data_IF_627740666454
#
_entry.id   IF_627740666454
#
_cell.length_a   1.000
_cell.length_b   1.000
_cell.length_c   1.000
_cell.angle_alpha   90.00
_cell.angle_beta   90.00
_cell.angle_gamma   90.00
#
_symmetry.space_group_name_H-M   'P 1'
#
loop_
_entity.id
_entity.type
_entity.pdbx_description
1 polymer ?
#
# COMPACT_ATOMS: atom_id res chain seq x y z
N UNK A 1 -21.39 17.56 8.82
CA UNK A 1 -20.89 17.73 9.91
C UNK A 1 -20.45 17.05 11.36
N UNK A 2 -21.74 16.59 11.77
CA UNK A 2 -21.76 15.93 12.96
C UNK A 2 -21.48 14.41 13.10
N UNK A 3 -22.08 13.95 11.88
CA UNK A 3 -21.98 12.09 11.51
C UNK A 3 -19.79 12.01 11.40
N UNK A 4 -19.79 13.54 10.17
CA UNK A 4 -17.98 12.74 10.61
C UNK A 4 -17.26 13.12 11.43
N UNK A 5 -17.79 14.27 12.71
CA UNK A 5 -17.24 14.18 13.89
C UNK A 5 -17.21 12.94 14.98
N UNK A 6 -18.70 12.07 14.89
CA UNK A 6 -19.00 11.04 15.53
C UNK A 6 -18.23 9.71 14.82
N UNK A 7 -17.83 9.73 13.36
CA UNK A 7 -16.88 8.76 12.69
C UNK A 7 -15.61 8.94 13.76
N UNK A 8 -15.00 10.20 13.07
CA UNK A 8 -13.57 10.26 13.65
C UNK A 8 -13.49 10.14 15.38
N UNK A 9 -14.47 10.63 16.21
CA UNK A 9 -14.51 10.38 17.52
C UNK A 9 -14.87 9.04 17.91
N UNK A 10 -15.71 7.28 17.36
CA UNK A 10 -15.73 6.20 17.28
C UNK A 10 -14.48 5.84 16.73
N UNK A 11 -13.44 6.10 15.77
CA UNK A 11 -12.10 5.49 15.18
C UNK A 11 -11.00 5.61 16.24
N UNK A 12 -11.27 6.74 17.09
CA UNK A 12 -10.38 6.76 17.88
C UNK A 12 -10.61 6.02 19.43
N UNK A 13 -11.58 5.96 19.76
CA UNK A 13 -12.16 5.33 21.01
C UNK A 13 -12.68 3.70 20.61
N UNK A 14 -12.80 3.35 19.24
CA UNK A 14 -12.18 1.93 18.75
C UNK A 14 -10.71 2.12 18.42
N UNK A 15 -9.93 2.47 18.83
CA UNK A 15 -8.32 2.32 18.02
C UNK A 15 -7.92 0.75 18.48
N UNK A 16 -7.91 0.48 19.92
CA UNK A 16 -7.68 -0.98 19.97
C UNK A 16 -7.85 -1.75 19.79
N UNK A 17 -9.39 -2.03 19.31
CA UNK A 17 -10.19 -2.62 18.90
C UNK A 17 -9.90 -3.36 17.37
N UNK A 18 -9.65 -2.04 16.29
CA UNK A 18 -9.40 -2.54 15.33
C UNK A 18 -8.28 -2.92 15.17
N UNK A 19 -7.19 -2.24 15.78
CA UNK A 19 -5.88 -2.67 15.81
C UNK A 19 -5.57 -3.88 16.13
N UNK A 20 -5.92 -4.79 17.22
CA UNK A 20 -5.84 -5.68 17.73
C UNK A 20 -6.72 -6.90 16.80
N UNK A 21 -8.10 -6.87 16.63
CA UNK A 21 -8.80 -7.70 15.60
C UNK A 21 -7.69 -7.57 14.04
N UNK A 22 -7.06 -6.76 13.85
CA UNK A 22 -5.92 -6.51 12.48
C UNK A 22 -4.79 -7.74 12.92
N UNK A 23 -4.04 -7.24 14.27
CA UNK A 23 -3.25 -8.28 14.92
C UNK A 23 -3.68 -9.81 15.00
N UNK A 24 -4.77 -9.97 15.32
CA UNK A 24 -5.27 -11.26 15.89
C UNK A 24 -5.55 -12.03 14.02
N UNK A 25 -6.04 -11.20 12.95
CA UNK A 25 -6.31 -11.77 11.49
C UNK A 25 -4.79 -12.00 10.84
N UNK A 26 -4.05 -11.31 11.79
CA UNK A 26 -2.59 -11.50 11.03
C UNK A 26 -1.64 -12.72 11.37
N UNK A 27 -1.61 -12.65 12.97
CA UNK A 27 -1.20 -14.12 13.51
C UNK A 27 -2.15 -15.22 13.00
N UNK A 28 -3.38 -15.18 13.05
CA UNK A 28 -4.58 -16.69 12.40
C UNK A 28 -4.11 -17.24 10.94
N UNK A 29 -3.59 -15.85 9.98
CA UNK A 29 -3.15 -16.28 8.89
C UNK A 29 -1.99 -17.30 8.41
N UNK A 30 -1.05 -17.06 9.50
CA UNK A 30 0.19 -17.67 9.39
C UNK A 30 0.27 -18.58 10.75
N UNK A 31 -0.67 -19.44 11.56
CA UNK A 31 -0.53 -19.88 12.79
C UNK A 31 -0.70 -20.95 12.43
N UNK A 32 -0.48 -21.95 11.42
CA UNK A 32 -0.08 -23.52 10.96
C UNK A 32 0.92 -23.13 10.12
N UNK A 33 1.86 -22.17 9.89
CA UNK A 33 3.32 -22.13 9.14
C UNK A 33 4.34 -22.37 10.37
N UNK A 34 5.55 -22.98 9.53
CA UNK A 34 6.73 -23.25 10.14
C UNK A 34 6.89 -21.87 10.23
N UNK A 35 7.45 -20.98 9.29
CA UNK A 35 7.94 -19.34 9.39
C UNK A 35 7.06 -18.24 9.79
N UNK A 36 5.28 -18.33 9.98
CA UNK A 36 4.92 -17.71 10.12
C UNK A 36 4.76 -16.49 9.47
N UNK A 37 4.59 -15.46 9.85
CA UNK A 37 4.63 -14.15 8.91
C UNK A 37 5.85 -13.77 8.06
N UNK A 38 6.78 -14.45 8.71
CA UNK A 38 8.30 -14.14 7.96
C UNK A 38 8.35 -14.79 6.30
N UNK A 39 6.85 -15.76 5.96
CA UNK A 39 6.53 -16.22 4.39
C UNK A 39 6.52 -14.67 3.96
N UNK A 40 5.84 -13.62 4.39
CA UNK A 40 5.53 -12.32 3.49
C UNK A 40 6.97 -11.85 2.72
N UNK A 41 7.95 -11.85 3.76
CA UNK A 41 9.22 -11.03 3.71
C UNK A 41 10.09 -12.00 2.34
N UNK A 42 9.99 -13.76 3.16
CA UNK A 42 10.31 -14.65 2.09
C UNK A 42 10.19 -14.48 0.68
N UNK A 43 8.75 -14.28 0.37
CA UNK A 43 8.16 -14.80 -0.82
C UNK A 43 8.67 -13.02 -1.59
N UNK A 44 8.25 -12.19 -1.31
CA UNK A 44 8.95 -10.67 -1.58
C UNK A 44 10.62 -10.87 -2.42
N UNK A 45 11.37 -11.33 -1.01
CA UNK A 45 12.79 -11.39 -1.62
C UNK A 45 13.35 -12.89 -2.40
N UNK A 46 12.29 -14.24 -2.48
CA UNK A 46 12.46 -14.87 -3.66
C UNK A 46 12.41 -13.77 -5.08
N UNK A 47 10.89 -12.82 -5.14
CA UNK A 47 10.70 -12.28 -6.05
C UNK A 47 11.60 -11.60 -6.68
N UNK A 48 11.90 -10.48 -5.64
CA UNK A 48 13.61 -9.60 -6.00
C UNK A 48 14.79 -10.25 -6.28
N UNK A 49 14.99 -11.28 -5.87
CA UNK A 49 15.97 -11.92 -6.72
C UNK A 49 15.73 -12.79 -7.61
N UNK A 50 14.65 -13.36 -8.48
CA UNK A 50 14.28 -13.77 -9.09
C UNK A 50 14.10 -13.01 -10.39
N UNK A 51 13.59 -11.45 -10.27
CA UNK A 51 13.46 -10.48 -11.16
C UNK A 51 14.66 -9.96 -11.79
N UNK A 52 15.31 -9.88 -10.44
CA UNK A 52 16.91 -9.10 -10.08
C UNK A 52 17.70 -9.91 -11.22
N UNK A 53 17.91 -11.23 -11.02
CA UNK A 53 19.05 -11.79 -12.07
C UNK A 53 17.92 -11.62 -13.38
N UNK A 54 17.14 -11.89 -13.95
CA UNK A 54 16.07 -12.17 -14.98
C UNK A 54 16.42 -10.52 -15.79
N UNK A 55 16.18 -9.83 -14.98
CA UNK A 55 15.68 -8.31 -15.45
C UNK A 55 17.45 -7.78 -15.85
N UNK A 56 17.89 -7.96 -14.60
CA UNK A 56 19.35 -7.33 -14.31
C UNK A 56 20.22 -7.65 -15.44
N UNK A 57 20.10 -9.12 -16.21
CA UNK A 57 20.92 -9.79 -17.45
C UNK A 57 20.16 -8.98 -18.86
N UNK A 58 19.11 -9.28 -18.52
CA UNK A 58 17.81 -8.55 -19.89
C UNK A 58 18.59 -6.93 -20.27
N UNK A 59 18.56 -6.19 -19.22
CA UNK A 59 18.62 -4.70 -19.28
C UNK A 59 20.41 -4.52 -19.37
N UNK A 60 21.15 -5.63 -18.92
CA UNK A 60 22.82 -5.50 -19.02
C UNK A 60 22.92 -4.28 -17.87
N UNK A 61 22.63 -4.72 -16.77
CA UNK A 61 22.89 -3.72 -15.40
C UNK A 61 24.44 -3.74 -15.12
N UNK A 62 25.31 -2.90 -15.34
CA UNK A 62 26.64 -3.06 -14.48
C UNK A 62 26.67 -2.84 -13.23
N UNK A 63 25.82 -1.95 -12.23
CA UNK A 63 25.73 -2.14 -11.00
C UNK A 63 24.29 -3.04 -10.50
N UNK A 64 24.46 -4.22 -10.91
CA UNK A 64 23.81 -5.61 -9.87
C UNK A 64 23.32 -5.07 -8.39
N UNK A 65 24.09 -4.66 -7.65
CA UNK A 65 23.55 -4.05 -6.01
C UNK A 65 22.68 -3.15 -6.33
N UNK A 66 23.25 -1.74 -6.44
CA UNK A 66 22.35 -0.60 -6.57
C UNK A 66 20.77 -0.61 -7.65
N UNK A 67 21.13 -2.14 -8.38
CA UNK A 67 19.79 -2.03 -9.03
C UNK A 67 18.77 -3.46 -8.00
N UNK A 68 19.39 -4.32 -7.34
CA UNK A 68 18.49 -4.83 -6.35
C UNK A 68 17.89 -4.07 -5.44
N UNK A 69 18.68 -3.09 -4.77
CA UNK A 69 18.01 -2.17 -4.20
C UNK A 69 17.29 -1.41 -4.43
N UNK A 70 17.00 -1.03 -5.68
CA UNK A 70 16.41 -0.04 -6.94
C UNK A 70 14.65 -0.96 -6.88
N UNK A 71 14.95 -2.47 -7.47
CA UNK A 71 13.89 -3.18 -7.68
C UNK A 71 13.24 -3.87 -6.07
N UNK A 72 14.06 -3.76 -5.20
CA UNK A 72 13.65 -4.22 -4.25
C UNK A 72 13.04 -3.56 -3.00
N UNK A 73 12.77 -2.14 -2.89
CA UNK A 73 12.07 -0.97 -2.45
C UNK A 73 11.08 -1.09 -3.39
N UNK A 74 11.03 -0.68 -4.79
CA UNK A 74 9.70 -1.17 -5.39
C UNK A 74 9.04 -1.54 -5.47
N UNK A 75 9.49 -3.02 -5.19
CA UNK A 75 8.28 -4.31 -5.01
C UNK A 75 7.47 -4.91 -4.27
N UNK A 76 8.20 -3.95 -2.86
CA UNK A 76 7.65 -4.40 -1.52
C UNK A 76 6.58 -3.35 -0.97
N UNK A 77 6.92 -1.91 -1.83
CA UNK A 77 6.12 -0.88 -1.79
C UNK A 77 4.98 -1.13 -2.75
N UNK A 78 4.99 -1.65 -4.25
CA UNK A 78 3.99 -2.12 -4.97
C UNK A 78 3.63 -3.31 -4.69
N UNK A 79 3.86 -4.36 -3.91
CA UNK A 79 2.80 -5.75 -3.47
C UNK A 79 2.11 -5.17 -2.23
N UNK A 80 2.42 -3.74 -1.15
CA UNK A 80 1.63 -3.35 -0.65
C UNK A 80 0.22 -2.17 -1.07
N UNK A 81 0.62 -1.75 -2.31
CA UNK A 81 -0.07 -1.07 -2.82
C UNK A 81 -1.04 -1.75 -3.51
N UNK A 82 -0.75 -3.21 -4.58
CA UNK A 82 -1.52 -3.78 -4.92
C UNK A 82 -2.43 -4.73 -3.49
N UNK A 83 -1.88 -5.51 -2.66
CA UNK A 83 -2.51 -6.20 -1.70
C UNK A 83 -3.47 -5.24 -1.06
N UNK A 84 -3.32 -3.56 -1.15
CA UNK A 84 -4.66 -3.04 0.00
C UNK A 84 -5.85 -2.26 -0.95
N UNK A 85 -5.36 -2.60 -2.34
CA UNK A 85 -6.36 -2.06 -3.66
C UNK A 85 -7.20 -3.51 -3.33
N UNK A 86 -6.75 -4.36 -4.26
CA UNK A 86 -6.84 -5.40 -4.29
C UNK A 86 -8.14 -6.22 -3.49
N UNK A 87 -7.83 -6.34 -1.80
CA UNK A 87 -8.71 -6.46 -1.02
C UNK A 87 -9.92 -5.67 -0.57
N UNK A 88 -9.72 -4.44 -1.50
CA UNK A 88 -10.82 -3.45 -0.96
C UNK A 88 -12.23 -3.56 -1.96
N UNK A 89 -12.25 -4.43 -3.26
CA UNK A 89 -13.91 -4.66 -3.42
C UNK A 89 -14.72 -5.65 -2.75
N UNK A 90 -14.05 -6.37 -2.17
CA UNK A 90 -14.58 -7.83 -1.26
C UNK A 90 -14.67 -7.20 0.15
N UNK A 91 -14.30 -5.94 0.41
CA UNK A 91 -14.02 -5.56 2.48
C UNK A 91 -15.50 -5.72 2.70
N UNK A 92 -16.48 -4.91 2.07
CA UNK A 92 -17.86 -5.10 2.78
C UNK A 92 -18.37 -6.52 2.75
N UNK A 93 -18.45 -6.94 1.58
CA UNK A 93 -18.95 -8.33 1.51
C UNK A 93 -18.41 -9.30 2.32
N UNK A 94 -17.10 -9.46 2.59
CA UNK A 94 -16.60 -10.42 3.51
C UNK A 94 -16.62 -9.95 5.16
N UNK A 95 -17.58 -8.79 5.42
CA UNK A 95 -17.72 -8.41 6.90
C UNK A 95 -19.08 -8.56 6.55
N UNK A 96 -20.11 -8.84 5.59
CA UNK A 96 -21.33 -9.08 5.51
C UNK A 96 -22.28 -9.05 6.84
N UNK A 97 -21.54 -10.80 7.53
CA UNK A 97 -22.22 -10.96 8.99
C UNK A 97 -22.11 -10.02 10.09
N UNK A 98 -20.68 -9.35 9.70
CA UNK A 98 -20.35 -8.44 11.11
C UNK A 98 -21.38 -6.92 10.79
N UNK A 99 -21.79 -6.59 9.94
CA UNK A 99 -21.96 -5.16 10.22
C UNK A 99 -23.42 -5.31 10.07
N UNK A 100 -23.88 -6.65 9.78
CA UNK A 100 -25.61 -6.94 9.81
C UNK A 100 -26.02 -6.82 11.40
N UNK A 101 -25.06 -8.05 12.08
CA UNK A 101 -24.97 -8.46 13.30
C UNK A 101 -24.78 -7.36 14.38
N UNK A 102 -23.71 -6.65 14.31
CA UNK A 102 -22.83 -6.09 15.16
C UNK A 102 -23.31 -4.78 14.67
N UNK A 103 -23.36 -4.10 15.95
CA UNK A 103 -23.85 -2.42 15.99
C UNK A 103 -22.56 -1.84 15.71
N UNK A 104 -20.91 -2.33 14.72
CA UNK A 104 -20.48 -1.45 14.81
C UNK A 104 -20.16 -0.44 13.57
N UNK A 105 -19.67 0.76 13.39
CA UNK A 105 -19.91 1.41 12.28
C UNK A 105 -18.92 0.59 10.92
N UNK A 106 -19.20 0.99 9.84
CA UNK A 106 -18.66 0.57 8.54
C UNK A 106 -17.11 1.03 8.62
N UNK A 107 -17.01 2.21 9.17
CA UNK A 107 -15.69 2.79 9.35
C UNK A 107 -14.47 1.51 9.91
N UNK A 108 -15.20 0.91 10.81
CA UNK A 108 -14.53 -0.11 11.87
C UNK A 108 -13.64 -0.90 11.14
N UNK A 109 -14.54 -1.67 9.93
CA UNK A 109 -13.72 -2.33 9.08
C UNK A 109 -13.05 -1.79 8.39
N UNK A 110 -12.82 -0.89 7.78
CA UNK A 110 -11.56 0.23 6.93
C UNK A 110 -10.59 -0.06 8.00
N UNK A 111 -10.70 0.90 9.29
CA UNK A 111 -9.72 1.03 9.63
C UNK A 111 -8.98 -0.22 10.07
N UNK A 112 -9.56 -1.29 10.32
CA UNK A 112 -9.17 -3.07 10.18
C UNK A 112 -8.36 -3.63 9.14
N UNK A 113 -8.83 -3.40 8.30
CA UNK A 113 -8.24 -3.60 6.44
C UNK A 113 -7.18 -3.21 6.66
N UNK A 114 -7.00 -1.62 6.80
CA UNK A 114 -5.96 -0.41 6.92
C UNK A 114 -4.81 -1.14 7.53
N UNK A 115 -5.11 -1.14 9.21
CA UNK A 115 -4.30 -1.51 10.16
C UNK A 115 -3.39 -3.12 9.50
N UNK A 116 -4.41 -4.14 9.06
CA UNK A 116 -3.96 -5.36 8.61
C UNK A 116 -2.66 -4.95 6.94
N UNK A 117 -3.15 -4.12 6.34
CA UNK A 117 -2.20 -3.86 5.36
C UNK A 117 -0.81 -3.56 5.44
N UNK A 118 -0.81 -2.48 6.68
CA UNK A 118 0.29 -1.39 6.92
C UNK A 118 1.14 -2.96 8.22
N UNK A 119 0.42 -3.61 8.85
CA UNK A 119 1.33 -4.34 9.74
C UNK A 119 1.88 -5.40 8.53
N UNK A 120 1.25 -5.83 7.87
CA UNK A 120 1.74 -6.56 6.42
C UNK A 120 2.75 -6.24 5.43
N UNK A 121 2.56 -5.02 5.53
CA UNK A 121 3.80 -3.94 4.81
C UNK A 121 4.84 -3.78 5.69
N UNK A 122 4.89 -3.84 6.82
CA UNK A 122 6.08 -3.69 7.84
C UNK A 122 6.48 -5.18 8.33
N UNK A 123 6.08 -6.39 7.72
CA UNK A 123 6.43 -7.11 7.92
C UNK A 123 7.19 -7.89 6.80
N UNK A 124 7.20 -7.16 5.77
CA UNK A 124 7.55 -7.92 4.67
C UNK A 124 8.88 -6.72 4.18
N UNK A 125 8.44 -5.62 4.60
CA UNK A 125 9.69 -4.82 4.41
C UNK A 125 11.10 -5.02 5.55
N UNK A 126 10.40 -5.00 6.77
CA UNK A 126 11.50 -5.13 7.75
C UNK A 126 12.67 -6.14 7.12
N UNK A 127 11.92 -7.50 6.76
CA UNK A 127 12.58 -8.32 6.37
C UNK A 127 13.72 -8.18 4.48
N UNK A 128 12.99 -7.65 3.84
CA UNK A 128 13.43 -7.12 2.90
C UNK A 128 14.61 -6.08 2.77
N UNK A 129 14.23 -5.08 3.85
CA UNK A 129 15.08 -4.10 4.25
C UNK A 129 16.47 -4.48 4.83
N UNK A 130 16.43 -5.37 5.31
CA UNK A 130 17.66 -5.86 6.57
C UNK A 130 18.91 -6.99 5.41
N UNK A 131 17.88 -7.05 4.76
CA UNK A 131 18.70 -7.99 3.17
C UNK A 131 19.74 -7.01 2.39
N UNK A 132 18.89 -5.86 2.28
CA UNK A 132 18.95 -4.80 1.30
C UNK A 132 20.31 -3.94 2.37
N UNK A 133 20.06 -3.80 3.51
CA UNK A 133 21.42 -3.19 4.19
C UNK A 133 22.52 -4.15 3.67
N UNK A 134 22.94 -5.18 3.82
CA UNK A 134 24.15 -6.18 3.60
C UNK A 134 24.28 -5.06 2.41
N UNK A 135 23.81 -4.86 1.19
CA UNK A 135 24.69 -4.40 0.12
C UNK A 135 24.74 -2.75 -0.03
N UNK A 136 24.33 -2.07 1.15
CA UNK A 136 24.25 -0.88 1.25
C UNK A 136 23.69 -0.24 2.67
N UNK A 137 24.79 0.09 3.44
CA UNK A 137 24.44 0.70 4.91
C UNK A 137 24.17 1.50 5.20
N UNK A 138 24.29 2.73 4.04
CA UNK A 138 23.35 4.22 4.39
C UNK A 138 22.05 3.86 4.22
N UNK A 139 21.63 2.95 3.49
CA UNK A 139 19.99 2.73 3.78
C UNK A 139 19.34 2.76 5.33
N UNK A 140 20.23 2.40 6.54
CA UNK A 140 19.32 2.38 7.78
C UNK A 140 19.69 3.57 7.98
N UNK A 141 20.63 4.59 7.98
CA UNK A 141 21.03 5.67 8.10
C UNK A 141 19.55 6.93 7.63
N UNK A 142 19.62 6.52 6.17
CA UNK A 142 18.60 7.02 5.26
C UNK A 142 16.95 6.88 5.72
N UNK A 143 16.91 5.73 6.41
CA UNK A 143 15.47 5.55 6.62
C UNK A 143 15.18 6.34 7.96
N UNK A 144 16.02 6.72 8.94
CA UNK A 144 15.55 7.44 10.28
C UNK A 144 16.18 8.71 9.70
N UNK A 145 16.31 8.83 8.57
CA UNK A 145 16.88 10.73 8.65
C UNK A 145 15.33 10.79 7.66
N UNK A 146 14.73 10.47 6.82
CA UNK A 146 14.47 11.24 5.47
C UNK A 146 13.44 9.99 4.81
N UNK A 147 13.31 9.12 5.50
CA UNK A 147 12.35 8.39 4.95
C UNK A 147 10.39 8.63 5.72
N UNK A 148 10.49 9.31 6.43
CA UNK A 148 9.44 9.44 7.36
C UNK A 148 7.93 9.95 6.59
N UNK A 149 8.96 11.50 6.16
CA UNK A 149 7.16 11.93 4.99
C UNK A 149 6.78 11.11 4.02
N UNK A 150 7.61 10.22 3.15
CA UNK A 150 7.24 9.07 2.26
C UNK A 150 6.56 8.30 2.92
N UNK A 151 6.70 7.71 3.70
CA UNK A 151 5.90 6.79 4.63
C UNK A 151 4.69 7.25 5.08
N UNK A 152 4.61 8.17 5.84
CA UNK A 152 3.21 8.97 6.07
C UNK A 152 2.45 9.16 5.03
N UNK A 153 2.70 9.69 4.12
CA UNK A 153 2.04 10.13 2.40
C UNK A 153 1.48 8.14 2.18
N UNK A 154 2.70 7.52 1.75
CA UNK A 154 2.16 6.11 1.35
C UNK A 154 0.72 5.54 2.24
N UNK A 155 1.07 5.59 3.97
CA UNK A 155 -0.12 4.81 4.60
C UNK A 155 -1.54 5.75 4.45
N UNK A 156 -1.62 7.39 4.57
CA UNK A 156 -2.54 7.70 3.81
C UNK A 156 -3.54 7.07 2.35
N UNK A 157 -2.12 6.99 1.28
CA UNK A 157 -2.83 6.44 0.46
C UNK A 157 -3.66 5.21 0.36
N UNK A 158 -2.62 3.94 1.06
CA UNK A 158 -2.94 2.75 1.48
C UNK A 158 -4.91 2.74 2.56
N UNK A 159 -5.11 4.37 2.90
CA UNK A 159 -6.48 4.33 3.64
C UNK A 159 -7.14 5.03 2.84
N UNK A 160 -6.89 6.10 1.81
CA UNK A 160 -8.33 6.70 1.27
C UNK A 160 -8.57 5.98 -0.17
N UNK A 161 -7.50 5.38 -1.03
CA UNK A 161 -7.69 4.84 -2.31
C UNK A 161 -8.49 3.77 -2.25
N UNK A 162 -8.00 2.67 -1.45
CA UNK A 162 -9.02 1.34 -1.42
C UNK A 162 -10.70 1.54 -0.69
N UNK A 163 -10.77 2.99 0.09
CA UNK A 163 -12.00 2.67 0.53
C UNK A 163 -12.78 3.37 -0.43
N UNK A 164 -12.38 4.64 -1.27
CA UNK A 164 -13.41 4.72 -2.52
C UNK A 164 -13.57 3.45 -3.26
N UNK A 165 -12.32 2.70 -3.38
CA UNK A 165 -12.45 1.33 -4.28
C UNK A 165 -13.52 0.73 -3.47
N UNK A 166 -13.86 0.40 -2.10
CA UNK A 166 -14.54 -0.38 -1.79
C UNK A 166 -16.05 -0.25 -1.97
N UNK A 167 -16.11 1.21 -1.45
CA UNK A 167 -17.39 1.85 -1.58
C UNK A 167 -18.06 2.14 -3.18
N UNK A 168 -17.51 2.20 -4.40
CA UNK A 168 -17.97 2.08 -5.61
C UNK A 168 -17.97 0.63 -5.84
N UNK A 169 -17.44 -0.70 -5.47
CA UNK A 169 -17.35 -2.00 -5.27
C UNK A 169 -18.77 -2.60 -4.86
N UNK A 170 -18.99 -1.70 -4.11
CA UNK A 170 -20.57 -1.93 -3.36
C UNK A 170 -21.66 -2.20 -4.20
N UNK A 171 -21.72 -1.45 -5.15
CA UNK A 171 -22.66 -1.09 -5.94
C UNK A 171 -22.41 -1.67 -7.52
N UNK A 172 -21.26 -1.98 -7.77
CA UNK A 172 -21.08 -2.59 -9.36
C UNK A 172 -19.54 -3.50 -8.67
N UNK A 173 -20.61 -4.86 -8.42
CA UNK A 173 -19.26 -5.83 -8.70
C UNK A 173 -18.38 -6.41 -9.49
N UNK A 174 -18.10 -5.88 -10.43
CA UNK A 174 -17.61 -6.31 -11.55
C UNK A 174 -15.90 -5.16 -11.20
N UNK A 175 -15.83 -4.37 -10.35
CA UNK A 175 -14.87 -4.15 -9.52
C UNK A 175 -14.04 -5.02 -9.22
N UNK A 176 -14.60 -5.95 -8.61
CA UNK A 176 -13.64 -6.97 -7.91
C UNK A 176 -12.59 -8.06 -9.09
N UNK A 177 -13.31 -7.91 -10.11
CA UNK A 177 -12.06 -8.70 -11.35
C UNK A 177 -11.87 -7.29 -11.91
N UNK A 178 -12.14 -6.34 -12.50
CA UNK A 178 -11.40 -5.10 -13.01
C UNK A 178 -10.46 -4.84 -12.07
N UNK A 179 -10.78 -4.16 -11.07
CA UNK A 179 -9.28 -4.11 -9.96
C UNK A 179 -7.95 -4.54 -10.28
N UNK A 180 -7.56 -6.41 -9.98
CA UNK A 180 -6.23 -7.21 -10.77
C UNK A 180 -5.90 -6.41 -12.13
N UNK A 181 -7.05 -6.88 -13.08
CA UNK A 181 -6.08 -6.27 -14.62
C UNK A 181 -5.63 -4.66 -14.31
N UNK A 182 -6.35 -4.09 -14.23
CA UNK A 182 -6.03 -2.27 -13.65
C UNK A 182 -4.72 -2.20 -13.19
N UNK A 183 -4.29 -2.74 -11.87
CA UNK A 183 -2.94 -2.82 -11.12
C UNK A 183 -1.85 -3.43 -12.11
N UNK A 184 -2.33 -4.54 -12.83
CA UNK A 184 -1.57 -5.26 -13.48
C UNK A 184 -1.07 -4.37 -14.87
N UNK A 185 -1.75 -3.65 -15.47
CA UNK A 185 -1.55 -2.69 -16.31
C UNK A 185 -0.58 -1.18 -16.31
N UNK A 186 -1.01 -0.78 -14.74
CA UNK A 186 -0.16 0.00 -13.89
C UNK A 186 1.13 -0.34 -13.77
N UNK A 187 1.21 -1.75 -12.86
CA UNK A 187 2.58 -2.47 -13.12
C UNK A 187 3.73 -2.07 -14.03
N UNK A 188 3.21 -2.75 -15.39
CA UNK A 188 3.85 -2.65 -16.76
C UNK A 188 4.06 -1.33 -17.26
N UNK A 189 3.50 -0.57 -16.92
CA UNK A 189 3.21 1.45 -17.22
C UNK A 189 4.59 1.81 -16.62
N UNK A 190 4.37 1.56 -14.93
CA UNK A 190 5.53 1.94 -13.88
C UNK A 190 6.80 1.19 -13.84
N UNK A 191 7.68 2.51 -14.08
CA UNK A 191 9.38 1.57 -13.81
C UNK A 191 9.56 1.49 -12.27
N UNK A 192 9.22 -0.17 -12.26
CA UNK A 192 9.48 -0.93 -11.21
C UNK A 192 10.42 -1.71 -11.51
N UNK A 193 10.49 -2.68 -12.45
CA UNK A 193 11.81 -3.44 -12.75
C UNK A 193 12.61 -2.58 -13.41
N UNK A 194 12.46 -1.41 -14.13
CA UNK A 194 13.64 -1.06 -14.88
C UNK A 194 14.14 0.44 -14.79
N UNK A 195 15.10 1.30 -14.67
CA UNK A 195 14.97 2.67 -14.51
C UNK A 195 14.09 3.20 -15.41
N UNK A 196 13.33 4.51 -15.10
CA UNK A 196 12.76 5.56 -16.18
C UNK A 196 13.91 6.11 -17.13
N UNK A 197 15.18 6.14 -17.19
CA UNK A 197 15.48 6.69 -18.20
C UNK A 197 15.43 5.48 -19.12
N UNK A 198 15.09 3.97 -19.02
CA UNK A 198 15.02 2.61 -20.22
C UNK A 198 13.43 3.51 -20.66
N UNK A 199 12.77 4.08 -20.47
CA UNK A 199 11.84 4.44 -21.29
C UNK A 199 11.97 5.78 -22.55
N UNK A 200 12.46 5.93 -22.70
CA UNK A 200 13.53 7.16 -23.68
C UNK A 200 12.04 8.24 -23.89
N UNK A 201 11.82 8.33 -24.36
CA UNK A 201 10.88 9.33 -25.03
C UNK A 201 9.53 9.59 -24.51
N UNK A 202 9.35 8.19 -23.74
CA UNK A 202 7.76 7.47 -23.10
C UNK A 202 8.03 7.97 -21.41
N UNK A 203 9.31 8.66 -21.06
CA UNK A 203 9.18 8.92 -19.89
C UNK A 203 8.42 9.91 -18.99
N UNK A 204 7.67 10.87 -19.99
CA UNK A 204 6.77 11.75 -19.42
C UNK A 204 5.19 10.55 -18.97
N UNK A 205 5.33 9.57 -18.86
CA UNK A 205 4.30 8.91 -18.66
C UNK A 205 4.40 8.65 -17.09
N UNK A 206 6.00 8.46 -16.51
CA UNK A 206 6.15 9.00 -15.41
C UNK A 206 5.78 9.79 -14.23
N UNK A 207 5.47 11.42 -14.58
CA UNK A 207 5.63 12.37 -14.13
C UNK A 207 3.84 12.27 -14.05
N UNK A 208 3.29 11.78 -14.35
CA UNK A 208 1.36 11.90 -14.50
C UNK A 208 1.21 10.32 -13.40
N UNK A 209 1.75 9.31 -13.88
CA UNK A 209 1.63 8.22 -12.87
C UNK A 209 1.98 8.37 -11.17
N UNK A 210 0.73 8.52 -10.94
CA UNK A 210 0.79 8.84 -9.15
C UNK A 210 1.14 7.76 -8.47
N UNK A 211 0.66 6.15 -9.09
CA UNK A 211 1.54 5.22 -7.84
C UNK A 211 2.70 5.23 -8.11
N UNK A 212 3.44 5.06 -9.19
CA UNK A 212 4.92 5.45 -9.39
C UNK A 212 5.47 6.63 -9.02
N UNK A 213 4.95 7.70 -8.89
CA UNK A 213 5.44 8.64 -8.09
C UNK A 213 5.96 8.65 -5.96
N UNK A 214 4.73 7.68 -5.75
CA UNK A 214 4.34 7.96 -4.50
C UNK A 214 5.71 6.57 -4.21
N UNK A 215 5.66 5.04 -5.07
CA UNK A 215 6.83 4.52 -4.58
C UNK A 215 8.22 4.98 -5.29
N UNK A 216 8.43 6.02 -6.26
CA UNK A 216 9.91 6.48 -6.20
C UNK A 216 9.85 7.78 -5.39
N UNK A 217 9.18 8.57 -4.55
CA UNK A 217 9.34 9.33 -4.02
C UNK A 217 9.84 8.46 -2.23
N UNK A 218 9.57 7.19 -2.42
CA UNK A 218 10.17 6.68 -1.01
C UNK A 218 11.19 6.20 -1.38
N UNK A 219 11.48 5.52 -2.42
CA UNK A 219 12.86 4.88 -2.78
C UNK A 219 14.23 5.69 -3.19
N UNK A 220 13.63 7.00 -3.67
CA UNK A 220 14.52 7.93 -3.55
C UNK A 220 14.83 8.38 -2.65
N UNK A 221 13.94 9.04 -1.25
CA UNK A 221 14.32 9.09 -0.08
C UNK A 221 15.34 8.16 0.79
N UNK A 222 15.22 6.82 0.63
CA UNK A 222 15.99 5.68 0.94
C UNK A 222 17.36 5.14 0.56
N UNK A 223 17.48 5.47 -0.65
CA UNK A 223 18.99 5.94 -2.10
C UNK A 223 19.91 6.74 -1.72
N UNK A 224 18.96 8.18 -1.43
CA UNK A 224 19.68 9.41 -1.89
C UNK A 224 19.82 10.05 -0.26
N UNK A 225 19.21 9.39 0.71
CA UNK A 225 18.94 10.85 1.72
C UNK A 225 18.04 12.24 1.69
N UNK A 226 18.07 12.44 0.46
CA UNK A 226 17.52 13.55 0.47
C UNK A 226 15.89 12.98 -0.17
N UNK A 227 15.07 14.13 0.20
CA UNK A 227 13.82 14.42 -0.03
C UNK A 227 13.19 15.12 -0.67
N UNK A 228 12.69 15.04 -1.34
CA UNK A 228 12.29 15.98 -3.00
C UNK A 228 11.03 16.89 -2.33
N UNK A 229 10.72 17.46 -1.65
CA UNK A 229 9.94 18.15 -0.99
C UNK A 229 8.66 18.34 -1.49
N UNK A 230 9.35 19.09 -2.96
CA UNK A 230 8.00 19.58 -4.00
C UNK A 230 6.62 18.54 -4.19
N UNK A 231 7.63 17.33 -4.63
CA UNK A 231 7.25 15.87 -4.80
C UNK A 231 6.12 15.82 -4.22
N UNK A 232 6.94 15.83 -2.43
CA UNK A 232 5.83 15.21 -1.49
C UNK A 232 4.97 16.17 -1.04
N UNK A 233 5.01 16.96 -1.02
CA UNK A 233 3.76 18.17 -0.82
C UNK A 233 2.83 18.09 -1.88
N UNK A 234 3.09 17.67 -3.21
CA UNK A 234 1.99 17.45 -4.31
C UNK A 234 1.17 16.41 -3.99
N UNK A 235 1.80 15.07 -3.51
CA UNK A 235 1.60 14.11 -3.13
C UNK A 235 0.32 14.28 -1.61
N UNK A 236 1.27 14.86 -0.84
CA UNK A 236 0.70 15.36 0.48
C UNK A 236 -0.90 16.16 0.32
N UNK A 237 -1.26 16.80 -1.01
CA UNK A 237 -2.32 17.54 -1.26
C UNK A 237 -3.18 16.81 -1.84
N UNK A 238 -2.83 15.51 -2.93
CA UNK A 238 -3.58 14.67 -3.30
C UNK A 238 -4.16 13.20 -2.53
N UNK A 239 -3.53 12.56 -1.51
CA UNK A 239 -3.74 12.74 -0.28
C UNK A 239 -4.77 13.11 0.79
N UNK A 240 -4.71 14.67 1.16
CA UNK A 240 -5.84 15.47 1.99
C UNK A 240 -7.01 15.01 1.32
N UNK A 241 -6.95 15.69 -0.27
CA UNK A 241 -7.99 15.43 -1.21
C UNK A 241 -8.49 14.35 -1.30
N UNK A 242 -8.24 13.27 -1.49
CA UNK A 242 -8.81 11.86 -1.08
C UNK A 242 -9.53 11.12 -0.16
N UNK A 243 -8.69 11.69 0.98
CA UNK A 243 -8.81 11.18 2.33
C UNK A 243 -10.32 11.58 2.83
N UNK A 244 -10.46 13.31 2.40
CA UNK A 244 -11.79 13.92 2.61
C UNK A 244 -12.52 13.79 1.61
N UNK A 245 -12.49 13.11 0.47
CA UNK A 245 -13.13 12.44 -0.53
C UNK A 245 -13.68 11.30 -0.07
N UNK A 246 -12.92 10.13 -0.14
CA UNK A 246 -13.31 8.82 0.51
C UNK A 246 -14.13 9.17 2.01
N UNK A 247 -13.86 9.91 2.78
CA UNK A 247 -14.63 10.18 4.09
C UNK A 247 -16.15 10.61 3.64
N UNK A 248 -15.96 11.63 3.23
CA UNK A 248 -17.68 12.21 2.50
C UNK A 248 -18.60 10.82 1.80
N UNK A 249 -17.64 10.33 1.24
CA UNK A 249 -18.37 9.03 0.17
C UNK A 249 -19.00 8.02 1.37
N UNK A 250 -17.73 7.92 2.65
CA UNK A 250 -18.36 7.13 3.54
C UNK A 250 -19.25 7.41 4.18
N UNK A 251 -19.58 9.06 4.40
CA UNK A 251 -20.56 9.22 5.34
C UNK A 251 -22.11 8.65 4.50
N UNK A 252 -22.33 9.47 3.23
CA UNK A 252 -23.71 9.25 2.43
C UNK A 252 -23.62 8.37 2.20
N UNK A 253 -22.51 6.74 2.13
CA UNK A 253 -23.32 5.56 2.19
C UNK A 253 -23.06 4.74 3.20
N UNK A 254 -22.97 5.27 4.47
CA UNK A 254 -22.93 4.33 6.00
C UNK A 254 -24.21 3.69 6.17
N UNK A 255 -25.57 4.73 6.09
CA UNK A 255 -27.03 3.90 5.82
C UNK A 255 -27.25 3.08 5.33
N UNK A 256 -26.60 2.88 3.96
CA UNK A 256 -27.10 2.05 2.85
C UNK A 256 -26.36 0.55 2.92
N UNK A 257 -25.10 0.74 3.27
CA UNK A 257 -24.08 -0.13 3.09
C UNK A 257 -24.76 -1.61 3.84
N UNK A 258 -25.27 -1.78 5.31
CA UNK A 258 -26.13 -3.06 5.60
C UNK A 258 -27.53 -3.45 4.70
N UNK A 259 -27.40 -2.52 3.80
CA UNK A 259 -28.46 -3.10 2.47
C UNK A 259 -27.73 -3.67 1.64
N UNK A 260 -26.85 -3.27 1.22
CA UNK A 260 -26.45 -3.25 -0.12
C UNK A 260 -25.34 -4.47 -0.13
N UNK A 261 -24.88 -5.16 1.50
CA UNK A 261 -23.96 -5.97 1.45
C UNK A 261 -24.77 -7.43 1.48
#
# INVERSE_FOLDING_TARGET
MKIFRDNLKFSFETRQLWWFTATSRTRARFARTALGSFWLGFSNLLSITTLGIVYGTVFSVTDFNSYLIYLGIGLVVWNAICSSISSAPILFINNRSNIQNLKLKPIFYVLEEWAFQVQTFFQSFVLVFLVLIFFNKSLFYNLIVSSWIPFVNLFIFLFWFPLIIALISLRFSDFAQLVPIVLQLIFLISPILYRKESLGDLNWITNINFFYILIDSLRYSLITSNVNYYSQFLILIINIFGLILSLLILQFQTKKIPFLV
#
